data_IF_536797023366
#
_entry.id   IF_536797023366
#
_cell.length_a   1.000
_cell.length_b   1.000
_cell.length_c   1.000
_cell.angle_alpha   90.00
_cell.angle_beta   90.00
_cell.angle_gamma   90.00
#
_symmetry.space_group_name_H-M   'P 1'
#
loop_
_entity.id
_entity.type
_entity.pdbx_description
1 polymer ?
#
# COMPACT_ATOMS: atom_id res chain seq x y z
N UNK A 1 -8.54 -0.76 29.74
CA UNK A 1 -7.93 -0.66 28.68
C UNK A 1 -6.29 -0.15 29.23
N UNK A 2 -5.21 -1.26 29.12
CA UNK A 2 -4.08 -1.30 29.49
C UNK A 2 -2.95 -0.28 28.20
N UNK A 3 -3.09 1.33 27.99
CA UNK A 3 -1.97 1.56 27.07
C UNK A 3 -0.55 1.10 27.51
N UNK A 4 -0.39 0.31 26.87
CA UNK A 4 1.24 -0.17 26.99
C UNK A 4 2.06 0.72 27.17
N UNK A 5 2.91 0.77 28.46
CA UNK A 5 3.87 2.13 28.37
C UNK A 5 4.66 1.90 27.63
N UNK A 6 4.43 3.38 26.98
CA UNK A 6 5.62 4.10 25.59
C UNK A 6 6.83 4.30 26.49
N UNK A 7 7.70 3.32 26.40
CA UNK A 7 9.67 4.01 26.92
C UNK A 7 9.83 4.64 26.07
N UNK A 8 10.48 5.84 26.66
CA UNK A 8 11.05 6.90 26.11
C UNK A 8 12.30 6.58 25.60
N UNK A 9 12.99 7.00 24.95
CA UNK A 9 13.71 6.97 23.35
C UNK A 9 14.81 7.74 24.52
N UNK A 10 16.02 6.65 24.60
CA UNK A 10 17.19 6.99 25.48
C UNK A 10 17.83 8.13 24.73
N UNK A 11 18.22 9.38 25.43
CA UNK A 11 18.36 10.75 25.05
C UNK A 11 19.76 10.73 24.68
N UNK A 12 20.23 11.21 23.14
CA UNK A 12 21.53 11.76 22.66
C UNK A 12 22.57 12.35 23.48
N UNK A 13 23.33 11.99 23.64
CA UNK A 13 24.37 13.14 24.76
C UNK A 13 24.49 14.36 23.50
N UNK A 14 24.15 15.28 23.73
CA UNK A 14 24.76 16.93 23.10
C UNK A 14 26.12 16.85 23.91
N UNK A 15 26.63 17.56 23.41
CA UNK A 15 28.16 18.26 24.17
C UNK A 15 27.52 19.35 25.00
N UNK A 16 27.46 19.46 26.46
CA UNK A 16 27.27 19.87 26.77
C UNK A 16 26.28 19.97 28.00
N UNK A 17 26.26 18.73 28.25
CA UNK A 17 25.62 17.89 29.94
C UNK A 17 24.20 18.48 30.14
N UNK A 18 23.29 18.66 29.22
CA UNK A 18 21.78 18.86 29.79
C UNK A 18 21.04 17.92 28.84
N UNK A 19 20.73 16.98 29.53
CA UNK A 19 19.50 16.03 29.25
C UNK A 19 18.26 16.31 28.77
N UNK A 20 18.14 17.32 27.77
CA UNK A 20 16.49 17.46 27.17
C UNK A 20 15.73 15.88 26.71
N UNK A 21 14.85 15.72 27.88
CA UNK A 21 14.04 14.82 27.52
C UNK A 21 12.77 15.22 26.71
N UNK A 22 13.32 14.55 25.15
CA UNK A 22 12.22 15.10 23.87
C UNK A 22 11.01 14.31 24.36
N UNK A 23 10.03 15.52 24.76
CA UNK A 23 8.61 15.20 25.20
C UNK A 23 8.18 14.42 23.82
N UNK A 24 7.62 12.64 23.72
CA UNK A 24 6.87 12.24 23.01
C UNK A 24 5.45 13.12 23.08
N UNK A 25 5.12 13.61 22.01
CA UNK A 25 3.99 14.54 22.03
C UNK A 25 3.10 13.48 20.96
N UNK A 26 2.10 12.66 21.43
CA UNK A 26 0.96 12.43 20.55
C UNK A 26 -0.01 13.26 19.77
N UNK A 27 0.34 13.00 18.74
CA UNK A 27 -0.45 13.90 17.98
C UNK A 27 -1.72 13.80 17.06
N UNK A 28 -1.92 12.33 16.79
CA UNK A 28 -2.81 11.63 16.62
C UNK A 28 -3.17 10.01 16.58
N UNK A 29 -4.11 9.85 16.51
CA UNK A 29 -4.39 8.23 16.65
C UNK A 29 -5.58 8.69 15.54
N UNK A 30 -5.44 7.29 14.28
CA UNK A 30 -5.97 7.06 13.10
C UNK A 30 -6.37 6.21 13.71
N UNK A 31 -8.01 5.94 14.44
CA UNK A 31 -9.21 5.13 14.28
C UNK A 31 -8.80 4.05 12.91
N UNK A 32 -9.53 2.58 13.26
CA UNK A 32 -9.87 1.78 12.87
C UNK A 32 -11.02 2.01 12.15
N UNK A 33 -11.63 1.72 10.98
CA UNK A 33 -13.25 1.82 10.64
C UNK A 33 -13.90 0.36 11.25
N UNK A 34 -15.02 0.99 12.18
CA UNK A 34 -16.23 0.45 12.52
C UNK A 34 -17.42 0.59 12.26
N UNK A 35 -18.40 -0.54 12.56
CA UNK A 35 -19.96 -0.32 11.91
C UNK A 35 -20.81 0.60 12.58
N UNK A 36 -21.91 0.62 13.04
CA UNK A 36 -22.20 1.87 13.81
C UNK A 36 -22.39 1.49 15.11
N UNK A 37 -22.20 -0.17 15.41
CA UNK A 37 -22.10 -1.17 16.98
C UNK A 37 -20.90 -1.01 17.43
N UNK A 38 -19.87 -0.15 16.59
CA UNK A 38 -18.32 0.00 16.84
C UNK A 38 -17.86 -1.42 16.72
N UNK A 39 -18.13 -2.86 16.10
CA UNK A 39 -17.43 -3.38 15.54
C UNK A 39 -16.59 -3.21 14.47
N UNK A 40 -15.39 -3.71 14.94
CA UNK A 40 -14.32 -2.65 13.36
C UNK A 40 -14.65 -4.15 12.36
N UNK A 41 -14.17 -3.77 10.57
CA UNK A 41 -14.39 -4.60 9.59
C UNK A 41 -13.17 -4.02 8.84
N UNK A 42 -13.41 -5.09 7.57
CA UNK A 42 -12.40 -4.17 6.41
C UNK A 42 -13.54 -4.12 5.27
N UNK A 43 -14.05 -3.02 5.10
CA UNK A 43 -13.89 -2.34 3.67
C UNK A 43 -14.33 -2.84 2.33
N UNK A 44 -14.96 -3.89 1.75
CA UNK A 44 -14.82 -4.54 0.67
C UNK A 44 -14.32 -3.61 -0.41
N UNK A 45 -14.60 -1.98 -0.47
CA UNK A 45 -13.88 -0.89 -1.18
C UNK A 45 -11.98 -1.33 -1.02
N UNK A 46 -11.42 -1.30 0.09
CA UNK A 46 -10.18 -1.81 0.50
C UNK A 46 -9.92 -2.46 -0.24
N UNK A 47 -10.18 -3.63 -0.30
CA UNK A 47 -10.09 -5.17 -0.73
C UNK A 47 -10.15 -4.83 -2.58
N UNK A 48 -11.22 -4.07 -3.13
CA UNK A 48 -11.50 -3.66 -4.35
C UNK A 48 -10.07 -2.69 -4.83
N UNK A 49 -9.83 -2.02 -3.98
CA UNK A 49 -8.19 -1.13 -4.07
C UNK A 49 -7.47 -1.81 -4.48
N UNK A 50 -6.88 -3.33 -3.37
CA UNK A 50 -5.82 -3.77 -3.73
C UNK A 50 -6.19 -4.75 -4.86
N UNK A 51 -7.05 -4.81 -5.21
CA UNK A 51 -6.83 -6.27 -6.09
C UNK A 51 -6.79 -4.92 -7.31
N UNK A 52 -7.50 -3.87 -7.95
CA UNK A 52 -6.75 -2.61 -8.68
C UNK A 52 -5.20 -2.45 -8.71
N UNK A 53 -5.06 -2.36 -7.52
CA UNK A 53 -3.34 -2.05 -7.53
C UNK A 53 -2.69 -3.36 -8.48
N UNK A 54 -2.84 -4.54 -7.64
CA UNK A 54 -2.27 -5.32 -8.25
C UNK A 54 -2.32 -5.73 -10.01
N UNK A 55 -3.43 -5.96 -10.37
CA UNK A 55 -3.69 -5.78 -11.83
C UNK A 55 -2.94 -4.65 -12.77
N UNK A 56 -3.18 -3.43 -11.91
CA UNK A 56 -2.33 -2.16 -12.62
C UNK A 56 -0.51 -2.76 -12.74
N UNK A 57 -0.59 -3.49 -11.55
CA UNK A 57 0.80 -3.56 -11.49
C UNK A 57 1.21 -4.85 -12.19
N UNK A 58 0.83 -5.78 -12.41
CA UNK A 58 0.87 -6.99 -13.49
C UNK A 58 0.91 -6.23 -14.92
N UNK A 59 0.45 -5.38 -15.37
CA UNK A 59 -0.12 -4.57 -16.23
C UNK A 59 1.43 -4.53 -16.74
N UNK A 60 2.04 -3.58 -16.35
CA UNK A 60 3.43 -3.11 -16.01
C UNK A 60 4.58 -4.09 -16.12
N UNK A 61 4.49 -4.98 -15.06
CA UNK A 61 5.47 -6.22 -15.30
C UNK A 61 4.83 -7.17 -16.65
N UNK A 62 4.19 -7.26 -17.05
CA UNK A 62 4.02 -8.45 -18.42
C UNK A 62 4.49 -7.21 -19.15
N UNK A 63 4.71 -6.28 -19.57
CA UNK A 63 5.35 -4.70 -20.52
C UNK A 63 6.59 -4.51 -19.79
N UNK A 64 7.25 -5.48 -19.13
CA UNK A 64 8.74 -5.03 -19.04
C UNK A 64 9.63 -4.47 -19.92
N UNK A 65 9.29 -5.01 -21.02
CA UNK A 65 10.05 -4.80 -22.54
C UNK A 65 9.84 -2.60 -22.87
N UNK A 66 9.18 -2.47 -21.62
CA UNK A 66 8.97 -0.49 -22.20
C UNK A 66 8.42 -0.49 -20.38
N UNK A 67 9.65 0.15 -19.90
CA UNK A 67 9.24 0.83 -18.91
C UNK A 67 8.33 1.21 -18.44
N UNK A 68 7.14 1.92 -17.73
CA UNK A 68 6.31 2.93 -17.21
C UNK A 68 7.02 4.16 -17.05
N UNK A 69 7.79 4.82 -18.12
CA UNK A 69 8.60 5.99 -17.74
C UNK A 69 7.28 7.27 -17.28
N UNK A 70 7.78 8.30 -16.57
CA UNK A 70 7.27 9.50 -15.83
C UNK A 70 7.49 10.16 -17.04
N UNK A 71 6.22 11.17 -17.09
CA UNK A 71 6.88 12.02 -18.51
C UNK A 71 7.01 13.67 -17.91
N UNK A 72 8.07 13.77 -18.95
CA UNK A 72 8.51 15.50 -18.79
C UNK A 72 8.95 16.34 -17.08
N UNK A 73 9.09 17.35 -17.41
CA UNK A 73 9.93 18.00 -16.02
C UNK A 73 8.72 18.83 -15.30
N UNK A 74 7.66 18.66 -15.80
CA UNK A 74 6.68 19.11 -15.32
C UNK A 74 5.92 19.11 -13.73
N UNK A 75 5.94 19.08 -12.72
CA UNK A 75 5.71 19.07 -11.31
C UNK A 75 3.86 18.61 -11.20
N UNK A 76 3.03 19.22 -12.09
CA UNK A 76 1.19 19.02 -12.47
C UNK A 76 1.48 17.22 -13.26
N UNK A 77 2.29 17.08 -14.05
CA UNK A 77 2.47 15.79 -14.81
C UNK A 77 2.65 14.73 -13.76
N UNK A 78 3.91 15.15 -12.68
CA UNK A 78 4.13 13.97 -11.99
C UNK A 78 3.28 13.49 -10.81
N UNK A 79 2.13 14.48 -10.09
CA UNK A 79 1.61 14.24 -9.50
C UNK A 79 0.00 13.34 -10.11
N UNK A 80 -0.02 13.81 -11.39
CA UNK A 80 -1.22 13.00 -12.48
C UNK A 80 -1.08 12.06 -13.23
N UNK A 81 0.45 11.39 -13.15
CA UNK A 81 0.77 10.74 -14.10
C UNK A 81 -0.09 9.48 -13.20
N UNK A 82 -0.37 8.99 -11.61
CA UNK A 82 -1.11 8.04 -11.55
C UNK A 82 -2.40 7.46 -11.88
N UNK A 83 -3.25 8.91 -12.00
CA UNK A 83 -4.56 8.79 -12.55
C UNK A 83 -4.79 8.62 -13.90
N UNK A 84 -3.55 9.39 -14.81
CA UNK A 84 -3.43 8.83 -16.14
C UNK A 84 -3.41 7.23 -16.36
N UNK A 85 -2.50 6.83 -16.21
CA UNK A 85 -2.24 5.74 -16.34
C UNK A 85 -3.31 4.13 -15.53
N UNK A 86 -4.39 4.83 -14.86
CA UNK A 86 -5.15 4.09 -14.34
C UNK A 86 -6.59 4.16 -15.03
N UNK A 87 -6.88 5.70 -15.99
CA UNK A 87 -7.52 5.95 -16.72
C UNK A 87 -7.28 5.27 -18.21
N UNK A 88 -6.68 5.03 -18.60
CA UNK A 88 -5.76 4.35 -19.83
C UNK A 88 -5.98 3.11 -19.92
N UNK A 89 -5.54 2.41 -18.66
CA UNK A 89 -5.27 0.95 -18.55
C UNK A 89 -7.18 -0.23 -17.77
N UNK A 90 -7.73 0.89 -17.79
CA UNK A 90 -9.23 0.59 -17.13
C UNK A 90 -10.42 0.97 -17.13
N UNK A 91 -10.38 2.29 -18.43
CA UNK A 91 -11.68 2.65 -19.10
C UNK A 91 -11.43 1.67 -20.16
N UNK A 92 -11.85 0.57 -20.72
CA UNK A 92 -12.08 0.15 -21.67
C UNK A 92 -13.43 -0.50 -21.53
N UNK A 93 -14.48 -0.41 -20.98
CA UNK A 93 -15.55 -0.79 -21.29
C UNK A 93 -16.73 -0.42 -22.38
N UNK A 94 -16.41 0.62 -23.07
CA UNK A 94 -16.93 1.01 -23.94
C UNK A 94 -18.64 1.28 -24.14
N UNK A 95 -19.38 1.45 -23.13
CA UNK A 95 -20.29 1.63 -22.84
C UNK A 95 -21.17 2.65 -23.81
N UNK A 96 -21.97 2.18 -25.06
CA UNK A 96 -22.89 3.09 -25.40
C UNK A 96 -23.21 4.66 -24.86
N UNK A 97 -22.95 5.72 -25.34
CA UNK A 97 -23.64 7.12 -25.04
C UNK A 97 -22.39 7.44 -24.04
N UNK A 98 -21.51 6.96 -23.56
CA UNK A 98 -20.21 7.63 -22.27
C UNK A 98 -19.14 8.09 -23.49
N UNK A 99 -18.63 8.75 -22.41
CA UNK A 99 -17.27 9.40 -23.13
C UNK A 99 -16.22 8.52 -22.73
N UNK A 100 -14.73 7.84 -23.68
CA UNK A 100 -14.05 6.81 -22.92
C UNK A 100 -13.45 6.78 -21.55
N UNK A 101 -13.19 8.15 -21.28
CA UNK A 101 -12.95 8.42 -20.15
C UNK A 101 -13.85 8.51 -18.93
N UNK A 102 -15.10 8.48 -18.90
CA UNK A 102 -16.29 8.42 -17.76
C UNK A 102 -16.11 7.02 -17.23
N UNK A 103 -16.15 7.32 -15.78
CA UNK A 103 -16.09 6.17 -14.81
C UNK A 103 -16.49 4.79 -14.87
N UNK A 104 -17.90 5.22 -15.49
CA UNK A 104 -18.78 3.59 -15.63
C UNK A 104 -18.07 3.13 -17.05
N UNK A 105 -17.38 3.41 -17.72
CA UNK A 105 -16.27 2.27 -18.62
C UNK A 105 -14.79 1.56 -17.67
N UNK A 106 -14.96 1.53 -16.64
CA UNK A 106 -14.06 1.48 -15.68
C UNK A 106 -13.81 -0.30 -15.43
N UNK A 107 -13.08 -0.89 -15.96
CA UNK A 107 -13.27 -2.83 -16.02
C UNK A 107 -13.42 -3.26 -14.81
N UNK A 108 -13.23 -2.68 -13.47
CA UNK A 108 -13.30 -2.91 -11.77
C UNK A 108 -14.77 -2.70 -11.55
N UNK A 109 -15.91 -2.27 -12.30
CA UNK A 109 -17.49 -2.11 -12.01
C UNK A 109 -17.64 -3.17 -12.25
N UNK A 110 -17.16 -4.27 -12.84
CA UNK A 110 -17.70 -5.61 -12.67
C UNK A 110 -17.45 -6.43 -11.76
N UNK A 111 -16.44 -6.01 -10.89
CA UNK A 111 -15.95 -6.70 -9.07
C UNK A 111 -16.66 -5.98 -8.49
N UNK A 112 -17.22 -6.96 -7.77
CA UNK A 112 -18.15 -6.78 -6.55
C UNK A 112 -17.12 -7.58 -5.22
N UNK A 113 -16.84 -6.51 -4.26
CA UNK A 113 -16.37 -6.99 -3.28
C UNK A 113 -17.43 -6.74 -1.80
N UNK A 114 -17.37 -7.59 -0.71
CA UNK A 114 -17.98 -7.71 0.00
C UNK A 114 -17.39 -7.17 1.58
N UNK A 115 -18.39 -6.40 2.16
CA UNK A 115 -17.45 -5.82 3.26
C UNK A 115 -16.99 -7.51 4.17
N UNK A 116 -16.26 -7.41 4.85
CA UNK A 116 -15.60 -8.77 5.97
C UNK A 116 -16.91 -8.68 6.85
N UNK A 117 -16.93 -9.98 7.74
CA UNK A 117 -17.41 -9.84 9.00
C UNK A 117 -16.93 -9.20 9.72
N UNK A 118 -17.60 -8.92 10.88
CA UNK A 118 -17.49 -8.04 12.05
C UNK A 118 -16.57 -8.78 12.94
N UNK A 119 -15.27 -7.95 12.85
CA UNK A 119 -14.11 -8.53 14.10
C UNK A 119 -14.51 -8.01 15.55
N UNK A 120 -13.48 -8.77 15.99
CA UNK A 120 -13.55 -8.70 17.32
C UNK A 120 -12.60 -7.13 17.59
N UNK A 121 -13.20 -6.33 18.47
CA UNK A 121 -12.42 -5.08 19.47
C UNK A 121 -10.79 -5.86 19.95
N UNK A 122 -10.94 -7.10 20.39
CA UNK A 122 -9.73 -7.49 20.82
C UNK A 122 -8.16 -7.72 19.95
N UNK A 123 -8.95 -7.86 18.66
CA UNK A 123 -7.99 -7.88 17.97
C UNK A 123 -7.68 -6.67 17.28
N UNK A 124 -7.41 -5.56 17.39
CA UNK A 124 -7.42 -4.14 17.58
C UNK A 124 -5.92 -3.98 18.29
N UNK A 125 -4.56 -3.34 17.79
CA UNK A 125 -3.96 -2.71 18.54
C UNK A 125 -3.71 -1.56 18.11
N UNK A 126 -3.16 -0.70 19.09
CA UNK A 126 -2.39 0.88 18.96
C UNK A 126 -0.95 1.19 18.48
N UNK A 127 -0.72 1.24 17.23
CA UNK A 127 0.70 0.34 16.66
C UNK A 127 1.03 2.22 16.68
N UNK A 128 2.54 2.19 16.69
CA UNK A 128 3.39 3.29 16.44
C UNK A 128 3.79 3.03 14.87
N UNK A 129 3.45 4.17 14.12
CA UNK A 129 4.67 4.34 12.74
C UNK A 129 5.31 4.38 12.50
N UNK A 130 6.26 3.98 12.37
CA UNK A 130 7.75 3.88 12.05
C UNK A 130 8.49 4.23 10.84
N UNK A 131 9.22 5.05 10.34
CA UNK A 131 10.15 5.17 9.20
C UNK A 131 11.35 4.38 9.05
N UNK A 132 11.72 3.28 8.91
CA UNK A 132 12.70 2.66 8.46
C UNK A 132 13.92 2.90 7.46
N UNK A 133 14.61 3.46 7.82
CA UNK A 133 15.79 4.13 6.35
C UNK A 133 16.86 2.78 6.41
N UNK A 134 17.29 3.12 5.12
CA UNK A 134 18.62 2.20 4.56
C UNK A 134 19.68 1.84 5.86
N UNK A 135 19.50 2.71 6.35
CA UNK A 135 20.85 2.47 7.80
C UNK A 135 20.26 1.20 9.38
N UNK A 136 18.83 1.14 8.92
CA UNK A 136 18.23 0.28 9.72
C UNK A 136 17.73 1.22 10.79
N UNK A 137 18.05 2.60 11.13
CA UNK A 137 17.58 3.38 12.10
C UNK A 137 16.05 3.19 11.51
N UNK A 138 15.10 2.89 12.87
CA UNK A 138 13.82 3.24 12.80
C UNK A 138 13.75 4.76 13.53
N UNK A 139 12.79 5.67 12.77
CA UNK A 139 12.39 6.57 13.37
C UNK A 139 11.16 6.86 13.52
N UNK A 140 10.38 6.80 15.04
CA UNK A 140 9.10 6.64 15.55
C UNK A 140 8.85 7.73 15.21
N UNK A 141 7.42 7.97 14.41
CA UNK A 141 6.98 9.36 14.07
C UNK A 141 5.39 9.75 15.28
N UNK A 142 5.10 10.36 15.60
CA UNK A 142 4.11 11.01 16.78
C UNK A 142 2.84 10.33 15.89
N UNK A 143 2.63 9.27 15.53
CA UNK A 143 1.50 9.00 14.78
C UNK A 143 1.30 7.55 14.64
N UNK A 144 -0.12 7.25 15.70
CA UNK A 144 -0.47 5.59 16.03
C UNK A 144 -1.97 5.90 14.87
N UNK A 145 -2.12 4.08 15.05
CA UNK A 145 -3.20 3.98 14.28
C UNK A 145 -3.38 3.04 14.86
N UNK A 146 -5.01 2.46 14.83
CA UNK A 146 -5.36 1.16 15.25
C UNK A 146 -5.28 0.27 14.42
N UNK A 147 -4.86 -0.84 14.53
CA UNK A 147 -4.28 -1.68 13.23
C UNK A 147 -4.83 -3.32 13.90
N UNK A 148 -5.14 -3.99 12.72
CA UNK A 148 -5.24 -5.92 13.31
C UNK A 148 -3.95 -6.31 13.10
N UNK A 149 -4.34 -7.32 15.18
CA UNK A 149 -3.14 -8.10 15.21
C UNK A 149 -2.34 -8.78 14.21
N UNK A 150 -1.60 -8.73 14.18
CA UNK A 150 -0.57 -9.70 13.52
C UNK A 150 -1.23 -11.45 13.36
N UNK A 151 -1.86 -11.97 12.26
CA UNK A 151 -2.21 -13.23 12.53
C UNK A 151 -3.86 -13.13 12.19
N UNK A 152 -4.40 -12.41 12.52
CA UNK A 152 -5.94 -11.67 12.54
C UNK A 152 -6.42 -12.40 10.62
N UNK A 153 -7.02 -13.53 10.49
CA UNK A 153 -7.91 -13.54 9.59
C UNK A 153 -9.02 -12.46 9.15
N UNK A 154 -8.85 -13.02 7.79
CA UNK A 154 -10.07 -11.50 7.01
C UNK A 154 -10.61 -12.05 5.78
N UNK A 155 -11.62 -12.31 5.62
CA UNK A 155 -12.81 -13.15 4.75
C UNK A 155 -13.55 -11.73 4.07
N UNK A 156 -13.22 -12.13 2.37
CA UNK A 156 -14.53 -11.53 1.69
C UNK A 156 -14.98 -12.47 0.43
N UNK A 157 -16.31 -11.89 -0.01
CA UNK A 157 -16.42 -12.56 -1.03
C UNK A 157 -16.34 -11.67 -2.06
N UNK A 158 -15.49 -12.00 -3.00
CA UNK A 158 -15.67 -11.25 -4.55
C UNK A 158 -15.99 -12.03 -5.46
N UNK A 159 -16.75 -11.19 -6.39
CA UNK A 159 -17.62 -11.40 -7.55
C UNK A 159 -17.27 -10.98 -8.65
N UNK A 160 -17.18 -11.52 -9.76
CA UNK A 160 -16.95 -10.63 -11.21
C UNK A 160 -18.01 -11.11 -12.18
N UNK A 161 -18.19 -9.85 -12.77
CA UNK A 161 -19.62 -10.05 -13.58
C UNK A 161 -18.73 -10.51 -15.16
N UNK A 162 -19.27 -11.59 -15.42
CA UNK A 162 -18.59 -11.80 -16.89
C UNK A 162 -19.18 -11.57 -18.01
N UNK A 163 -20.44 -10.89 -17.83
CA UNK A 163 -21.36 -11.43 -19.13
C UNK A 163 -21.07 -10.33 -20.14
N UNK A 164 -21.15 -11.09 -21.02
CA UNK A 164 -20.60 -9.99 -22.30
C UNK A 164 -21.59 -8.72 -22.83
N UNK A 165 -22.69 -8.33 -21.64
CA UNK A 165 -24.04 -7.46 -22.01
C UNK A 165 -22.75 -6.05 -22.31
N UNK A 166 -23.46 -4.97 -22.70
CA UNK A 166 -23.27 -3.38 -22.53
C UNK A 166 -23.24 -3.20 -21.40
N UNK A 167 -23.67 -3.71 -20.62
CA UNK A 167 -22.92 -2.99 -18.97
C UNK A 167 -21.76 -3.04 -18.33
N UNK A 168 -20.80 -3.78 -19.25
CA UNK A 168 -19.71 -3.56 -18.62
C UNK A 168 -18.96 -4.68 -17.22
N UNK A 169 -19.42 -5.85 -18.37
CA UNK A 169 -18.87 -7.51 -17.60
C UNK A 169 -17.84 -7.52 -18.14
N UNK A 170 -16.39 -8.11 -17.65
CA UNK A 170 -14.81 -8.20 -17.70
C UNK A 170 -14.78 -9.42 -17.89
N UNK A 171 -14.75 -10.17 -19.01
CA UNK A 171 -14.41 -11.36 -19.44
C UNK A 171 -13.24 -12.11 -19.01
N UNK A 172 -12.31 -11.09 -18.83
CA UNK A 172 -10.85 -11.72 -18.28
C UNK A 172 -10.75 -11.47 -16.61
N UNK A 173 -11.89 -10.33 -16.06
CA UNK A 173 -11.46 -10.54 -14.40
C UNK A 173 -12.01 -11.83 -14.01
N UNK A 174 -12.71 -12.95 -14.42
CA UNK A 174 -12.84 -14.30 -13.76
C UNK A 174 -10.58 -14.88 -13.91
N UNK A 175 -10.13 -15.20 -14.78
CA UNK A 175 -9.33 -15.42 -14.86
C UNK A 175 -7.96 -14.77 -14.37
N UNK A 176 -8.40 -13.36 -14.43
CA UNK A 176 -7.39 -12.91 -12.79
C UNK A 176 -7.18 -13.07 -11.94
N UNK A 177 -9.22 -13.26 -11.59
CA UNK A 177 -9.29 -13.74 -9.89
C UNK A 177 -8.61 -14.84 -9.38
N UNK A 178 -8.66 -15.76 -10.74
CA UNK A 178 -7.97 -17.23 -10.50
C UNK A 178 -6.40 -17.47 -10.62
N UNK A 179 -5.98 -16.44 -10.88
CA UNK A 179 -4.51 -16.15 -11.04
C UNK A 179 -3.81 -15.31 -10.07
N UNK A 180 -4.62 -14.72 -9.27
CA UNK A 180 -4.60 -13.35 -8.10
C UNK A 180 -3.29 -13.74 -7.61
N UNK A 181 -3.19 -15.01 -6.54
CA UNK A 181 -2.50 -15.20 -5.82
C UNK A 181 -0.69 -15.18 -6.16
N UNK A 182 -0.45 -16.02 -7.82
CA UNK A 182 0.55 -16.04 -8.41
C UNK A 182 0.80 -14.78 -9.34
N UNK A 183 -0.26 -14.08 -9.44
CA UNK A 183 0.13 -12.56 -9.87
C UNK A 183 0.64 -11.87 -8.72
N UNK A 184 0.01 -11.80 -7.90
CA UNK A 184 0.72 -10.84 -6.39
C UNK A 184 1.86 -11.57 -5.92
N UNK A 185 2.26 -12.64 -5.99
CA UNK A 185 3.60 -13.28 -6.09
C UNK A 185 4.75 -12.85 -6.75
N UNK A 186 4.62 -12.80 -8.08
CA UNK A 186 5.24 -12.65 -8.93
C UNK A 186 5.44 -11.21 -9.26
N UNK A 187 4.58 -10.19 -8.97
CA UNK A 187 4.95 -8.72 -8.73
C UNK A 187 5.58 -8.33 -7.64
N UNK A 188 5.28 -9.42 -6.46
CA UNK A 188 5.95 -8.99 -5.01
C UNK A 188 7.55 -9.14 -5.29
N UNK A 189 7.59 -10.46 -5.90
CA UNK A 189 9.18 -10.97 -6.49
C UNK A 189 9.86 -9.68 -7.35
N UNK A 190 9.16 -9.29 -8.42
CA UNK A 190 10.11 -8.66 -9.48
C UNK A 190 10.00 -7.14 -8.95
N UNK A 191 9.26 -6.61 -8.21
CA UNK A 191 9.22 -5.02 -7.78
C UNK A 191 9.29 -4.81 -6.30
N UNK A 192 9.58 -5.88 -5.42
CA UNK A 192 9.36 -5.79 -3.92
C UNK A 192 10.58 -6.04 -3.40
N UNK A 193 11.06 -7.36 -3.96
CA UNK A 193 11.93 -7.96 -3.57
C UNK A 193 13.75 -7.31 -3.04
N UNK A 194 14.00 -6.41 -4.24
CA UNK A 194 15.41 -5.51 -4.56
C UNK A 194 15.70 -4.46 -3.35
N UNK A 195 13.72 -3.93 -3.63
CA UNK A 195 13.74 -2.70 -2.66
C UNK A 195 13.83 -3.09 -1.72
N UNK A 196 13.34 -4.28 -0.97
CA UNK A 196 13.42 -4.43 0.66
C UNK A 196 15.08 -4.70 0.94
N UNK A 197 16.00 -5.56 0.36
CA UNK A 197 16.98 -6.11 0.53
C UNK A 197 17.62 -4.85 0.80
N UNK A 198 17.57 -3.64 0.73
CA UNK A 198 18.11 -2.41 1.00
C UNK A 198 17.98 -1.98 2.60
N UNK A 199 17.31 -2.66 3.33
CA UNK A 199 16.49 -2.39 4.35
C UNK A 199 16.98 -3.42 5.45
N UNK A 200 17.83 -3.37 6.69
CA UNK A 200 18.76 -4.09 7.39
C UNK A 200 17.28 -4.45 8.09
N UNK A 201 17.53 -6.32 7.99
CA UNK A 201 16.48 -6.79 9.21
C UNK A 201 14.83 -7.18 8.56
N UNK A 202 15.04 -6.98 7.41
CA UNK A 202 13.98 -7.04 6.51
C UNK A 202 14.01 -8.72 5.90
N UNK A 203 13.37 -9.37 6.11
CA UNK A 203 12.87 -10.90 5.70
C UNK A 203 12.39 -10.92 4.02
N UNK A 204 13.26 -11.78 3.29
CA UNK A 204 12.09 -11.99 2.24
C UNK A 204 10.94 -12.19 1.98
N UNK A 205 10.18 -11.51 1.11
CA UNK A 205 8.58 -12.01 0.93
C UNK A 205 8.70 -13.55 0.50
N UNK A 206 8.11 -14.19 1.01
CA UNK A 206 7.52 -15.55 0.27
C UNK A 206 6.17 -15.91 0.07
N UNK A 207 5.83 -15.96 -0.99
CA UNK A 207 3.98 -16.17 -1.13
C UNK A 207 3.62 -14.95 -2.06
N UNK A 208 2.16 -15.14 -1.83
CA UNK A 208 1.35 -14.30 -2.45
C UNK A 208 1.25 -13.28 -1.42
N UNK A 209 2.13 -11.78 -1.07
CA UNK A 209 1.54 -11.36 -0.34
C UNK A 209 0.77 -9.78 -0.72
N UNK A 210 0.03 -9.26 -0.05
CA UNK A 210 -0.54 -7.94 -0.37
C UNK A 210 -0.65 -7.34 0.52
N UNK A 211 -0.91 -5.69 0.47
CA UNK A 211 -0.59 -4.61 1.36
C UNK A 211 -2.29 -3.93 1.32
N UNK A 212 -2.65 -4.31 2.59
CA UNK A 212 -3.83 -3.14 2.86
C UNK A 212 -3.71 -1.87 3.72
N UNK A 213 -4.59 -0.90 3.74
CA UNK A 213 -5.20 -0.03 5.02
C UNK A 213 -3.85 1.26 4.19
N UNK A 214 -3.98 2.07 4.78
CA UNK A 214 -2.90 3.48 4.79
C UNK A 214 -2.05 3.56 5.06
N UNK A 215 -1.49 2.39 6.00
CA UNK A 215 0.20 2.65 6.60
C UNK A 215 1.16 1.89 5.35
N UNK A 216 0.76 0.96 4.52
CA UNK A 216 1.37 0.38 3.56
C UNK A 216 2.66 0.98 2.80
N UNK A 217 2.79 2.28 2.84
CA UNK A 217 3.72 2.83 2.07
C UNK A 217 3.59 3.43 0.44
N UNK A 218 4.06 3.95 0.09
CA UNK A 218 4.30 4.25 -1.16
C UNK A 218 4.55 2.97 -2.06
N UNK A 219 5.04 2.56 -2.53
CA UNK A 219 5.93 1.22 -3.29
C UNK A 219 5.25 0.58 -3.25
N UNK A 220 4.23 -0.21 -1.93
CA UNK A 220 3.12 -1.31 -2.09
C UNK A 220 1.84 -1.21 -3.28
N UNK A 221 1.97 0.52 -3.57
CA UNK A 221 0.64 0.95 -4.35
C UNK A 221 0.75 1.00 -5.70
N UNK A 222 2.39 1.58 -5.68
CA UNK A 222 2.60 2.38 -7.37
C UNK A 222 2.99 1.61 -7.85
N UNK A 223 2.63 2.08 -9.31
CA UNK A 223 3.05 0.89 -10.63
C UNK A 223 4.48 1.70 -11.08
N UNK A 224 4.69 2.90 -10.31
CA UNK A 224 5.86 3.38 -11.45
C UNK A 224 7.59 2.26 -10.61
N UNK A 225 8.30 1.61 -11.75
CA UNK A 225 9.38 0.71 -10.99
C UNK A 225 10.77 1.13 -11.06
N UNK A 226 10.77 2.36 -12.39
CA UNK A 226 11.86 3.08 -12.08
C UNK A 226 11.64 4.30 -11.40
N UNK A 227 13.29 3.73 -9.93
CA UNK A 227 13.58 4.49 -8.91
C UNK A 227 13.70 5.91 -9.17
N UNK A 228 14.14 6.74 -10.23
CA UNK A 228 14.31 8.19 -10.70
C UNK A 228 12.73 8.31 -10.99
N UNK A 229 12.00 7.75 -11.38
CA UNK A 229 10.79 7.83 -12.04
C UNK A 229 10.03 8.41 -10.84
N UNK A 230 9.67 7.72 -10.04
CA UNK A 230 9.41 7.00 -8.53
C UNK A 230 10.33 8.63 -8.03
N UNK A 231 11.24 8.75 -7.75
CA UNK A 231 11.77 9.92 -7.16
C UNK A 231 10.88 11.17 -7.69
N UNK A 232 10.53 10.92 -8.75
CA UNK A 232 10.08 12.51 -9.15
C UNK A 232 8.73 12.80 -8.88
N UNK A 233 8.32 11.79 -8.95
CA UNK A 233 6.70 12.04 -8.31
C UNK A 233 6.75 12.31 -6.56
N UNK A 234 7.71 11.55 -5.79
CA UNK A 234 7.56 12.07 -4.26
C UNK A 234 7.81 13.18 -4.34
N UNK A 235 9.25 13.51 -5.25
CA UNK A 235 9.33 15.27 -5.39
C UNK A 235 8.08 16.26 -5.60
N UNK A 236 7.52 15.75 -6.28
CA UNK A 236 6.34 16.58 -7.10
C UNK A 236 5.34 16.65 -5.50
N UNK A 237 5.13 15.99 -5.01
CA UNK A 237 4.23 15.59 -3.73
C UNK A 237 4.96 16.38 -2.35
N UNK A 238 5.99 15.69 -2.15
CA UNK A 238 6.55 15.83 -0.94
C UNK A 238 7.90 16.99 -1.20
N UNK A 239 8.40 17.56 -2.02
CA UNK A 239 9.79 17.98 -2.27
C UNK A 239 10.18 19.08 -1.66
N UNK A 240 9.10 19.86 -1.01
CA UNK A 240 9.06 20.85 0.11
C UNK A 240 9.78 20.68 1.56
N UNK A 241 9.71 19.06 1.45
CA UNK A 241 10.08 18.80 3.01
C UNK A 241 11.61 18.11 2.68
N UNK A 242 11.46 16.99 1.63
CA UNK A 242 12.75 16.41 1.48
C UNK A 242 12.84 16.25 -0.10
N UNK A 243 14.30 15.99 -0.31
CA UNK A 243 14.42 16.49 -2.04
C UNK A 243 14.97 14.53 -1.98
N UNK A 244 13.43 14.41 -2.73
CA UNK A 244 13.79 12.65 -2.91
C UNK A 244 14.61 12.55 -4.09
N UNK A 245 14.85 12.98 -5.17
CA UNK A 245 15.92 12.93 -6.21
C UNK A 245 17.13 13.06 -5.95
N UNK A 246 17.54 13.86 -5.39
CA UNK A 246 18.86 14.24 -4.90
C UNK A 246 19.46 12.95 -3.95
N UNK A 247 18.31 12.70 -2.94
CA UNK A 247 18.80 11.30 -1.89
C UNK A 247 18.63 10.13 -3.03
N UNK A 248 17.70 9.65 -3.69
CA UNK A 248 17.63 8.55 -4.44
C UNK A 248 19.13 8.35 -5.13
N UNK A 249 19.51 9.63 -5.92
CA UNK A 249 20.75 9.08 -6.83
C UNK A 249 21.65 9.00 -5.43
N UNK A 250 21.89 9.37 -4.31
CA UNK A 250 22.99 9.08 -3.40
C UNK A 250 22.69 7.92 -2.30
N UNK A 251 21.17 7.52 -2.22
CA UNK A 251 21.13 6.13 -1.24
C UNK A 251 20.49 4.82 -2.10
N UNK A 252 20.38 4.92 -3.91
CA UNK A 252 20.10 4.20 -4.81
C UNK A 252 18.62 3.43 -4.36
N UNK A 253 17.64 4.21 -3.55
CA UNK A 253 16.95 3.83 -3.01
C UNK A 253 15.24 4.74 -3.23
N UNK A 254 14.08 4.39 -3.91
CA UNK A 254 13.65 5.07 -3.27
C UNK A 254 11.78 3.83 -3.36
N UNK A 255 11.13 4.42 -2.55
CA UNK A 255 11.04 5.81 -1.79
C UNK A 255 12.06 5.25 -0.18
N UNK A 256 12.24 6.43 0.23
CA UNK A 256 13.02 6.60 1.39
C UNK A 256 13.21 6.11 2.22
N UNK A 257 12.12 5.27 2.63
CA UNK A 257 11.83 4.71 4.03
C UNK A 257 10.98 3.60 3.84
N UNK A 258 11.26 2.79 4.59
CA UNK A 258 10.11 1.50 4.58
C UNK A 258 9.50 1.54 5.83
N UNK A 259 7.99 1.55 5.43
CA UNK A 259 6.67 1.76 6.70
C UNK A 259 6.82 0.53 7.49
N UNK A 260 6.84 0.19 9.14
CA UNK A 260 6.95 -0.34 9.91
C UNK A 260 6.22 -0.18 11.12
N UNK A 261 6.24 -0.84 11.57
CA UNK A 261 5.62 -0.62 13.08
C UNK A 261 6.24 -1.86 13.97
N UNK A 262 6.58 -1.64 15.58
CA UNK A 262 7.02 -2.64 16.61
C UNK A 262 5.75 -2.99 17.20
N UNK A 263 5.49 -4.16 17.61
CA UNK A 263 4.51 -4.96 18.64
C UNK A 263 6.11 -6.24 19.17
N UNK A 264 5.54 -5.61 20.76
CA UNK A 264 6.18 -7.12 21.14
C UNK A 264 7.62 -7.46 20.74
N UNK A 265 8.65 -6.45 20.29
CA UNK A 265 10.03 -6.21 20.09
C UNK A 265 9.92 -6.77 18.56
N UNK A 266 8.92 -7.19 17.95
CA UNK A 266 8.75 -7.67 16.70
C UNK A 266 8.50 -6.44 16.00
N UNK A 267 9.15 -6.59 14.68
CA UNK A 267 9.23 -5.52 13.55
C UNK A 267 8.39 -6.09 12.53
N UNK A 268 7.29 -5.28 12.40
CA UNK A 268 6.28 -5.60 11.21
C UNK A 268 6.02 -4.18 10.26
N UNK A 269 6.31 -4.96 8.92
CA UNK A 269 5.75 -4.35 7.51
C UNK A 269 4.60 -3.63 7.53
N UNK A 270 4.12 -2.21 7.81
CA UNK A 270 2.40 -1.83 8.07
C UNK A 270 1.62 -2.34 6.88
N UNK A 271 0.54 -3.23 7.33
CA UNK A 271 -0.59 -3.84 5.97
C UNK A 271 -0.12 -4.53 4.97
N UNK A 272 1.13 -5.59 5.18
CA UNK A 272 1.14 -6.83 4.85
C UNK A 272 0.52 -7.60 5.46
N UNK A 273 -0.47 -8.45 4.07
CA UNK A 273 -0.77 -9.69 4.39
C UNK A 273 -0.77 -10.64 3.06
N UNK A 274 -1.14 -12.03 4.06
CA UNK A 274 -0.98 -13.06 2.97
C UNK A 274 -2.10 -13.51 2.68
N UNK A 275 -2.19 -13.77 1.02
CA UNK A 275 -3.48 -13.48 0.48
C UNK A 275 -3.44 -15.19 0.10
N UNK A 276 -4.82 -15.94 0.58
CA UNK A 276 -5.47 -17.30 -0.08
C UNK A 276 -6.75 -16.93 -0.97
N UNK A 277 -6.83 -17.47 -1.83
CA UNK A 277 -7.78 -17.78 -2.54
C UNK A 277 -8.62 -18.99 -2.41
N UNK A 278 -10.19 -18.76 -2.63
CA UNK A 278 -10.97 -20.28 -2.58
C UNK A 278 -11.96 -19.74 -3.91
N UNK A 279 -12.33 -20.97 -4.70
CA UNK A 279 -13.71 -20.81 -5.52
C UNK A 279 -14.70 -20.99 -4.34
N UNK A 280 -15.88 -19.57 -4.72
CA UNK A 280 -16.92 -20.22 -3.86
C UNK A 280 -17.80 -21.46 -4.44
N UNK A 281 -18.50 -22.62 -3.72
CA UNK A 281 -19.07 -23.19 -4.11
C UNK A 281 -20.74 -22.61 -4.25
#
# INVERSE_FOLDING_TARGET
MKIGSIEPRRASRGRGGRMTRKKLTLNEIHAFIKDPLGRPYVPGSTVKGMLRSIYLQSLVHKRTAQPVRVPGHQTREHRQYGERFERKELRKSGRPNTRPQDAVNDLFQAIRVTDSPALRTSDLLICQKMDMNVHGKPDGLPLFRECLAPGTSISHRVVVDTSPTARGGWREGERFLETLAETAASVNQARYAEYRAMYPGVNAIVGPIVYLGGGAGYRSKTFVTDQDDMAKVLDAQFGKVVKHVDKTRELRVSPLVLKRTKIDNICYEMGQCELSIRRAE
#
